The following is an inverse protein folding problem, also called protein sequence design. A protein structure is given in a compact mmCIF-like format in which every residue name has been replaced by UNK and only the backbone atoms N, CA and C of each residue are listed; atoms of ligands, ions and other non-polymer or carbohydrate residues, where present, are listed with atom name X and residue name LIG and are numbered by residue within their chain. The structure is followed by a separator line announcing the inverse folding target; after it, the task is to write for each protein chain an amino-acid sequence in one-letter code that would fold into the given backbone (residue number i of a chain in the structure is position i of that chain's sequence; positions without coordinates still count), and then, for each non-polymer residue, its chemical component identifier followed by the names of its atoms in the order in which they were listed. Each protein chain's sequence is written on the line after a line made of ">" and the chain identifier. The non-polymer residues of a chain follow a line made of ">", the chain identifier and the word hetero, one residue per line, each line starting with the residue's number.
data_IF_006083826779
#
_entry.id   IF_006083826779
#
_cell.length_a   1.000
_cell.length_b   1.000
_cell.length_c   1.000
_cell.angle_alpha   90.00
_cell.angle_beta   90.00
_cell.angle_gamma   90.00
#
_symmetry.space_group_name_H-M   'P 1'
#
loop_
_entity.id
_entity.type
_entity.pdbx_description
1 polymer ?
#
# COMPACT_ATOMS: atom_id res chain seq x y z
N UNK A 1 -39.18 80.99 -11.79
CA UNK A 1 -40.52 80.07 -11.59
C UNK A 1 -40.29 78.71 -12.29
N UNK A 2 -39.69 77.75 -11.26
CA UNK A 2 -38.94 76.80 -11.65
C UNK A 2 -39.77 75.58 -12.41
N UNK A 3 -39.27 75.36 -13.65
CA UNK A 3 -39.49 74.12 -14.91
C UNK A 3 -39.06 72.79 -14.20
N UNK A 4 -38.26 72.75 -13.21
CA UNK A 4 -37.79 71.40 -13.18
C UNK A 4 -39.05 70.85 -11.84
N UNK A 5 -39.24 71.33 -11.05
CA UNK A 5 -40.32 71.28 -10.05
C UNK A 5 -41.64 70.29 -10.71
N UNK A 6 -42.50 70.97 -12.14
CA UNK A 6 -43.23 69.93 -12.42
C UNK A 6 -43.00 69.05 -13.36
N UNK A 7 -41.78 68.43 -13.73
CA UNK A 7 -41.47 67.33 -14.70
C UNK A 7 -41.06 66.43 -13.06
N UNK A 8 -40.29 66.77 -12.18
CA UNK A 8 -40.49 66.03 -11.25
C UNK A 8 -41.76 64.91 -10.69
N UNK A 9 -42.99 66.57 -10.45
CA UNK A 9 -43.72 65.64 -10.24
C UNK A 9 -44.64 64.29 -10.47
N UNK A 10 -44.62 65.01 -12.42
CA UNK A 10 -45.60 64.26 -13.38
C UNK A 10 -44.27 62.73 -13.30
N UNK A 11 -43.09 62.47 -13.29
CA UNK A 11 -42.20 61.42 -13.07
C UNK A 11 -42.81 60.84 -11.71
N UNK A 12 -42.77 60.85 -10.82
CA UNK A 12 -43.18 60.58 -9.84
C UNK A 12 -44.43 59.87 -9.83
N UNK A 13 -45.57 60.85 -10.36
CA UNK A 13 -46.93 60.16 -10.30
C UNK A 13 -47.15 58.69 -11.42
N UNK A 14 -46.41 58.99 -12.39
CA UNK A 14 -46.30 57.84 -13.57
C UNK A 14 -45.53 56.67 -12.74
N UNK A 15 -44.72 56.82 -12.11
CA UNK A 15 -43.88 55.79 -11.45
C UNK A 15 -44.96 54.99 -10.14
N UNK A 16 -45.85 55.95 -9.66
CA UNK A 16 -46.23 55.88 -8.23
C UNK A 16 -47.77 54.42 -8.90
N UNK A 17 -48.21 55.12 -10.47
CA UNK A 17 -49.46 54.59 -11.09
C UNK A 17 -48.66 53.25 -11.56
N UNK A 18 -47.46 52.94 -12.00
CA UNK A 18 -47.22 52.45 -12.80
C UNK A 18 -46.66 50.80 -11.89
N UNK A 19 -46.44 51.49 -10.16
CA UNK A 19 -46.18 50.42 -8.94
C UNK A 19 -47.77 49.76 -8.65
N UNK A 20 -48.19 50.53 -8.67
CA UNK A 20 -49.59 50.30 -8.00
C UNK A 20 -50.28 49.55 -9.29
N UNK A 21 -50.23 49.43 -10.47
CA UNK A 21 -50.33 48.45 -11.68
C UNK A 21 -49.87 47.28 -11.61
N UNK A 22 -48.23 47.23 -11.14
CA UNK A 22 -47.55 45.85 -11.33
C UNK A 22 -48.07 45.36 -10.08
N UNK A 23 -48.09 45.37 -8.75
CA UNK A 23 -48.94 44.98 -7.55
C UNK A 23 -50.13 44.49 -7.08
N UNK A 24 -50.73 44.52 -8.48
CA UNK A 24 -52.44 44.01 -8.27
C UNK A 24 -52.30 42.58 -8.79
N UNK A 25 -51.31 41.83 -9.49
CA UNK A 25 -51.81 40.29 -10.31
C UNK A 25 -50.80 39.76 -9.04
N UNK A 26 -51.49 39.21 -7.94
CA UNK A 26 -50.89 37.71 -7.56
C UNK A 26 -51.70 36.69 -8.22
N UNK A 27 -51.18 35.51 -8.55
CA UNK A 27 -51.63 34.16 -9.09
C UNK A 27 -52.66 34.31 -8.38
N UNK A 28 -53.95 33.46 -8.89
CA UNK A 28 -54.84 32.85 -8.23
C UNK A 28 -54.49 31.30 -8.86
N UNK A 29 -53.40 31.28 -7.34
CA UNK A 29 -53.48 29.50 -7.32
C UNK A 29 -54.91 28.79 -6.76
N UNK A 30 -54.88 27.88 -8.02
CA UNK A 30 -56.59 26.98 -7.87
C UNK A 30 -56.16 26.07 -6.47
N UNK A 31 -57.44 25.48 -5.98
CA UNK A 31 -57.15 24.81 -4.55
C UNK A 31 -56.42 23.61 -5.27
N UNK A 32 -56.63 22.90 -6.27
CA UNK A 32 -55.76 21.65 -6.71
C UNK A 32 -54.29 21.85 -6.64
N UNK A 33 -54.17 23.45 -6.93
CA UNK A 33 -52.68 23.61 -6.74
C UNK A 33 -51.80 23.71 -5.57
N UNK A 34 -52.67 24.10 -4.85
CA UNK A 34 -52.59 24.11 -3.53
C UNK A 34 -52.25 23.16 -2.59
N UNK A 35 -53.22 21.82 -2.81
CA UNK A 35 -53.58 20.31 -2.62
C UNK A 35 -51.97 19.91 -2.92
N UNK A 36 -51.80 20.32 -4.50
CA UNK A 36 -50.10 19.94 -4.77
C UNK A 36 -49.03 20.20 -4.11
N UNK A 37 -48.87 21.81 -3.94
CA UNK A 37 -47.78 22.15 -3.28
C UNK A 37 -47.99 21.53 -1.89
N UNK A 38 -49.07 21.14 -1.42
CA UNK A 38 -49.05 21.20 0.46
C UNK A 38 -48.20 19.64 0.10
N UNK A 39 -48.48 18.64 -1.00
CA UNK A 39 -48.11 16.83 -1.06
C UNK A 39 -46.84 17.55 -1.22
N UNK A 40 -46.30 18.33 -2.27
CA UNK A 40 -44.44 17.90 -2.04
C UNK A 40 -44.05 18.80 -1.30
N UNK A 41 -45.07 19.27 -0.53
CA UNK A 41 -43.70 20.16 0.70
C UNK A 41 -43.83 19.16 1.97
N UNK A 42 -44.96 18.09 2.01
CA UNK A 42 -45.10 16.71 2.90
C UNK A 42 -43.92 15.92 2.40
N UNK A 43 -43.60 15.64 1.39
CA UNK A 43 -43.09 14.69 0.32
C UNK A 43 -41.52 15.54 0.68
N UNK A 44 -41.00 16.29 0.17
CA UNK A 44 -40.33 17.30 1.06
C UNK A 44 -39.43 16.96 2.30
N UNK A 45 -40.48 17.40 3.64
CA UNK A 45 -40.27 17.24 4.65
C UNK A 45 -39.92 15.57 5.41
N UNK A 46 -40.85 14.88 4.67
CA UNK A 46 -40.73 13.36 5.05
C UNK A 46 -39.71 12.75 4.48
N UNK A 47 -38.88 13.10 3.49
CA UNK A 47 -37.23 12.98 2.93
C UNK A 47 -36.50 13.83 3.65
N UNK A 48 -36.59 14.66 3.80
CA UNK A 48 -35.73 15.11 5.40
C UNK A 48 -35.72 14.62 6.59
N UNK A 49 -36.59 14.20 6.54
CA UNK A 49 -36.86 13.20 8.18
C UNK A 49 -36.19 11.96 8.08
N UNK A 50 -36.34 11.23 6.47
CA UNK A 50 -35.22 9.94 6.55
C UNK A 50 -34.18 10.14 6.57
N UNK A 51 -33.51 10.92 5.49
CA UNK A 51 -32.32 11.87 5.67
C UNK A 51 -31.95 11.74 7.28
N UNK A 52 -32.30 12.53 7.67
CA UNK A 52 -32.07 13.11 9.19
C UNK A 52 -32.09 11.77 10.03
N UNK A 53 -32.82 10.53 10.39
CA UNK A 53 -32.96 9.43 10.53
C UNK A 53 -31.89 8.47 10.34
N UNK A 54 -31.30 8.36 9.04
CA UNK A 54 -30.48 7.56 8.89
C UNK A 54 -29.25 8.70 9.36
N UNK A 55 -28.78 9.92 9.08
CA UNK A 55 -27.68 10.51 9.54
C UNK A 55 -27.54 10.11 11.12
N UNK A 56 -28.79 10.59 12.10
CA UNK A 56 -28.73 9.88 13.11
C UNK A 56 -28.29 8.60 13.89
N UNK A 57 -29.12 7.52 13.19
CA UNK A 57 -28.80 6.62 13.27
C UNK A 57 -27.12 6.34 13.23
N UNK A 58 -26.10 6.49 11.79
CA UNK A 58 -24.95 6.30 11.89
C UNK A 58 -24.08 6.71 12.48
N UNK A 59 -24.78 7.93 13.18
CA UNK A 59 -23.99 9.29 14.00
C UNK A 59 -24.45 8.12 15.31
N UNK A 60 -25.43 7.78 15.95
CA UNK A 60 -25.11 6.91 17.09
C UNK A 60 -24.56 5.58 16.80
N UNK A 61 -24.24 4.69 15.87
CA UNK A 61 -23.56 3.60 15.48
C UNK A 61 -21.96 4.15 15.31
N UNK A 62 -21.77 5.25 15.03
CA UNK A 62 -19.82 5.59 15.38
C UNK A 62 -19.78 6.37 16.93
N UNK A 63 -20.84 6.71 17.28
CA UNK A 63 -20.60 7.54 18.73
C UNK A 63 -20.14 5.45 19.77
N UNK A 64 -21.10 4.48 19.26
CA UNK A 64 -20.84 3.50 20.42
C UNK A 64 -19.76 2.53 20.27
N UNK A 65 -19.63 3.02 18.75
CA UNK A 65 -17.99 2.14 18.38
C UNK A 65 -16.70 3.19 18.96
N UNK A 66 -16.76 4.29 19.10
CA UNK A 66 -15.75 4.51 20.06
C UNK A 66 -15.93 5.23 21.34
N UNK A 67 -16.75 4.67 21.55
CA UNK A 67 -17.23 4.12 23.32
C UNK A 67 -16.23 3.26 23.36
N UNK A 68 -16.59 2.39 22.45
CA UNK A 68 -16.14 0.65 22.96
C UNK A 68 -14.72 0.72 22.79
N UNK A 69 -13.84 1.52 21.62
CA UNK A 69 -13.07 1.49 21.73
C UNK A 69 -11.49 2.46 22.79
N UNK A 70 -12.78 3.32 23.26
CA UNK A 70 -12.00 4.39 24.31
C UNK A 70 -11.68 3.71 25.66
N UNK A 71 -13.11 2.39 25.73
CA UNK A 71 -13.05 1.64 27.18
C UNK A 71 -11.65 0.40 27.03
N UNK A 72 -11.96 -0.30 25.43
CA UNK A 72 -10.90 -1.10 25.16
C UNK A 72 -9.54 -0.35 25.85
N UNK A 73 -9.51 0.86 24.94
CA UNK A 73 -8.09 1.65 25.30
C UNK A 73 -7.49 1.83 26.52
N UNK A 74 -8.52 2.40 27.50
CA UNK A 74 -8.31 2.65 29.12
C UNK A 74 -8.29 1.14 29.97
N UNK A 75 -8.88 -0.05 29.38
CA UNK A 75 -8.68 -1.41 30.04
C UNK A 75 -7.33 -1.67 29.95
N UNK A 76 -6.57 -1.17 28.58
CA UNK A 76 -5.15 -1.83 28.11
C UNK A 76 -4.18 -0.92 29.26
N UNK A 77 -4.40 0.36 29.24
CA UNK A 77 -3.61 1.16 29.91
C UNK A 77 -3.76 0.97 31.68
N UNK A 78 -4.87 0.83 31.79
CA UNK A 78 -4.59 -0.12 33.54
C UNK A 78 -4.21 -1.47 33.49
N UNK A 79 -4.35 -2.39 32.58
CA UNK A 79 -3.28 -3.39 32.55
C UNK A 79 -2.27 -2.93 32.41
N UNK A 80 -1.80 -2.05 32.69
CA UNK A 80 -0.13 -1.52 32.44
C UNK A 80 0.48 -1.14 31.24
N UNK A 81 0.02 -1.21 29.78
CA UNK A 81 0.26 -0.79 28.66
C UNK A 81 0.55 0.59 28.65
N UNK A 82 1.53 0.50 27.71
CA UNK A 82 2.12 2.02 27.48
C UNK A 82 1.29 2.96 26.45
N UNK A 83 0.58 4.30 27.28
CA UNK A 83 -0.30 4.97 26.61
C UNK A 83 -0.57 5.69 25.61
N UNK A 84 0.96 5.83 24.97
CA UNK A 84 1.05 6.40 24.10
C UNK A 84 1.31 5.47 22.98
N UNK A 85 1.85 4.12 23.25
CA UNK A 85 1.48 3.02 22.01
C UNK A 85 0.67 2.97 21.74
N UNK A 86 -0.52 2.84 23.23
CA UNK A 86 -2.11 2.12 22.37
C UNK A 86 -2.35 3.30 21.66
N UNK A 87 -2.52 4.62 21.99
CA UNK A 87 -2.94 5.63 21.48
C UNK A 87 -2.21 5.43 19.41
N UNK A 88 -1.67 5.17 19.49
CA UNK A 88 -0.43 5.12 17.85
C UNK A 88 -1.25 4.25 17.35
N UNK A 89 -1.51 2.82 18.01
CA UNK A 89 -2.01 1.64 17.38
C UNK A 89 -3.61 1.98 17.08
N UNK A 90 -4.45 2.74 18.37
CA UNK A 90 -5.92 2.68 18.18
C UNK A 90 -6.10 3.80 16.71
N UNK A 91 -5.21 4.59 16.87
CA UNK A 91 -5.35 5.52 15.67
C UNK A 91 -5.08 5.16 14.00
N UNK A 92 -4.18 4.56 13.95
CA UNK A 92 -3.78 3.13 12.70
C UNK A 92 -4.54 2.23 12.54
N UNK A 93 -5.41 1.81 13.50
CA UNK A 93 -6.78 0.34 13.57
C UNK A 93 -8.15 1.54 12.83
N UNK A 94 -7.82 2.73 13.27
CA UNK A 94 -9.31 3.61 13.23
C UNK A 94 -9.37 4.34 11.65
N UNK A 95 -8.15 4.51 11.29
CA UNK A 95 -7.18 4.62 9.90
C UNK A 95 -7.68 3.50 8.80
N UNK A 96 -7.12 2.42 9.07
CA UNK A 96 -7.46 1.20 8.59
C UNK A 96 -8.78 0.73 8.54
N UNK A 97 -9.65 1.36 9.54
CA UNK A 97 -11.32 0.55 9.22
C UNK A 97 -11.96 1.65 8.30
N UNK A 98 -11.73 2.73 8.19
CA UNK A 98 -12.29 4.28 7.62
C UNK A 98 -11.40 3.93 5.80
N UNK A 99 -10.18 3.25 5.89
CA UNK A 99 -9.26 3.08 4.30
C UNK A 99 -10.29 2.75 3.44
N UNK A 100 -10.76 1.42 3.71
CA UNK A 100 -12.23 0.87 2.69
C UNK A 100 -12.79 1.78 1.67
N UNK A 101 -13.77 2.61 2.93
CA UNK A 101 -14.85 3.29 2.44
C UNK A 101 -13.94 4.60 1.39
N UNK A 102 -13.43 5.66 1.85
CA UNK A 102 -12.23 6.72 1.54
C UNK A 102 -11.83 5.88 0.67
N UNK A 103 -11.00 4.92 0.34
CA UNK A 103 -10.72 4.47 -0.87
C UNK A 103 -11.68 4.24 -2.24
N UNK A 104 -12.49 2.98 -1.87
CA UNK A 104 -13.97 3.07 -2.36
C UNK A 104 -14.60 4.47 -3.32
N UNK A 105 -14.89 5.43 -2.07
CA UNK A 105 -15.08 7.01 -2.77
C UNK A 105 -14.54 7.69 -3.64
N UNK A 106 -13.01 7.39 -3.29
CA UNK A 106 -12.13 8.04 -4.27
C UNK A 106 -11.88 7.61 -5.73
N UNK A 107 -11.62 6.23 -5.53
CA UNK A 107 -10.78 5.45 -6.59
C UNK A 107 -11.77 4.37 -7.33
N UNK A 108 -12.67 3.62 -6.53
CA UNK A 108 -13.69 2.67 -6.90
C UNK A 108 -14.40 2.81 -8.16
N UNK A 109 -14.87 4.30 -8.55
CA UNK A 109 -15.00 4.28 -10.13
C UNK A 109 -13.98 4.45 -10.91
N UNK A 110 -12.96 4.50 -11.01
CA UNK A 110 -11.99 4.47 -11.59
C UNK A 110 -10.43 3.38 -11.69
N UNK A 111 -11.04 2.84 -10.82
CA UNK A 111 -9.65 1.47 -10.41
C UNK A 111 -10.37 -0.41 -10.47
N UNK A 112 -11.70 -0.06 -10.16
CA UNK A 112 -12.49 -1.06 -9.61
C UNK A 112 -12.95 -1.66 -7.99
N UNK A 113 -12.38 -3.08 -7.46
CA UNK A 113 -12.85 -2.90 -6.16
C UNK A 113 -11.48 -2.83 -5.59
N UNK A 114 -11.78 -2.61 -4.37
CA UNK A 114 -10.63 -1.84 -3.10
C UNK A 114 -9.50 -3.71 -3.32
N UNK A 115 -10.14 -4.69 -3.23
CA UNK A 115 -9.26 -5.92 -2.85
C UNK A 115 -8.18 -6.08 -3.98
N UNK A 116 -8.81 -5.57 -5.40
CA UNK A 116 -8.04 -5.87 -6.55
C UNK A 116 -6.43 -5.82 -6.50
N UNK A 117 -5.48 -6.33 -6.52
CA UNK A 117 -4.25 -6.99 -6.65
C UNK A 117 -3.96 -5.85 -8.07
N UNK A 118 -2.29 -5.41 -8.31
CA UNK A 118 -2.08 -4.61 -9.45
C UNK A 118 -2.06 -5.52 -10.78
N UNK A 119 -2.45 -5.16 -11.51
CA UNK A 119 -2.67 -6.03 -12.51
C UNK A 119 -1.12 -5.59 -14.21
N UNK A 120 -0.59 -4.96 -13.34
CA UNK A 120 0.73 -4.01 -14.07
C UNK A 120 2.12 -5.07 -13.93
N UNK A 121 2.39 -5.99 -14.87
CA UNK A 121 3.39 -6.62 -15.08
C UNK A 121 5.04 -5.99 -14.47
N UNK A 122 5.86 -6.85 -13.93
CA UNK A 122 7.01 -6.18 -14.08
C UNK A 122 7.84 -6.26 -15.65
N UNK A 123 8.80 -5.71 -15.31
CA UNK A 123 9.35 -5.17 -16.67
C UNK A 123 8.86 -4.62 -18.29
N UNK A 124 7.74 -3.88 -17.86
CA UNK A 124 6.54 -3.28 -19.00
C UNK A 124 7.69 -3.08 -20.23
N UNK A 125 8.55 -2.22 -20.32
CA UNK A 125 9.79 -1.45 -20.54
C UNK A 125 11.08 -1.85 -20.94
N UNK A 126 11.04 -3.21 -20.90
CA UNK A 126 12.57 -3.84 -20.98
C UNK A 126 12.66 -3.97 -22.43
N UNK A 127 11.81 -4.53 -23.65
CA UNK A 127 12.09 -4.71 -24.60
C UNK A 127 11.19 -3.25 -25.59
N UNK A 128 10.04 -2.89 -25.11
CA UNK A 128 8.85 -2.35 -25.67
C UNK A 128 9.28 -0.74 -25.23
N UNK A 129 9.43 0.25 -26.05
CA UNK A 129 9.21 1.43 -26.31
C UNK A 129 7.94 1.72 -25.15
N UNK A 130 8.12 3.02 -24.32
CA UNK A 130 6.55 3.51 -24.19
C UNK A 130 5.55 4.00 -25.07
N UNK A 131 4.71 3.51 -25.34
CA UNK A 131 3.70 4.41 -26.07
C UNK A 131 3.38 6.05 -25.88
N UNK A 132 3.01 6.51 -26.97
CA UNK A 132 2.64 7.96 -27.02
C UNK A 132 2.31 8.46 -25.27
N UNK A 133 1.30 7.17 -25.26
CA UNK A 133 0.20 8.25 -23.84
C UNK A 133 0.87 7.63 -23.02
N UNK A 134 2.16 6.44 -22.53
CA UNK A 134 2.39 6.40 -21.63
C UNK A 134 3.56 6.68 -20.71
N UNK A 135 3.45 6.99 -19.69
CA UNK A 135 4.47 7.70 -19.09
C UNK A 135 5.52 6.77 -18.76
N UNK A 136 6.90 6.63 -18.64
CA UNK A 136 7.90 5.88 -18.33
C UNK A 136 8.96 6.38 -17.88
N UNK A 137 9.21 6.69 -16.67
CA UNK A 137 10.34 7.46 -16.47
C UNK A 137 11.34 6.67 -15.22
N UNK A 138 12.31 7.76 -14.91
CA UNK A 138 13.19 7.18 -13.69
C UNK A 138 12.61 7.49 -11.91
N UNK A 139 11.07 7.00 -11.78
CA UNK A 139 11.23 7.97 -10.77
C UNK A 139 11.67 7.35 -9.38
N UNK A 140 11.36 8.32 -8.14
CA UNK A 140 11.28 7.81 -6.65
C UNK A 140 11.01 6.47 -6.30
N UNK A 141 11.23 5.90 -5.88
CA UNK A 141 10.70 4.81 -5.73
C UNK A 141 11.11 3.56 -4.31
N UNK A 142 9.74 2.83 -3.60
CA UNK A 142 10.48 2.43 -2.23
C UNK A 142 10.55 1.15 -2.30
N UNK A 143 11.84 0.68 -2.45
CA UNK A 143 12.19 -0.79 -2.22
C UNK A 143 11.76 -1.12 -0.45
N UNK A 144 11.34 -2.15 -0.61
CA UNK A 144 10.73 -3.24 0.51
C UNK A 144 12.20 -3.94 0.67
N UNK A 145 12.96 -3.60 1.71
CA UNK A 145 14.50 -4.42 1.72
C UNK A 145 13.56 -5.49 2.76
N UNK A 146 13.34 -5.34 4.52
CA UNK A 146 12.58 -6.45 5.11
C UNK A 146 11.73 -5.95 5.85
N UNK A 147 10.92 -7.18 6.53
CA UNK A 147 10.07 -6.33 7.61
C UNK A 147 9.73 -7.94 8.61
N UNK A 148 9.81 -7.04 10.08
CA UNK A 148 9.77 -7.97 11.14
C UNK A 148 8.82 -7.84 12.00
N UNK A 149 8.32 -8.36 12.73
CA UNK A 149 7.89 -8.00 14.13
C UNK A 149 9.24 -7.94 15.13
N UNK A 150 8.81 -6.96 15.71
CA UNK A 150 10.58 -5.90 16.18
C UNK A 150 9.92 -6.22 17.56
N UNK A 151 8.61 -6.29 18.14
CA UNK A 151 8.52 -6.15 19.24
C UNK A 151 7.29 -7.37 19.53
N UNK A 152 7.25 -8.18 20.86
CA UNK A 152 5.40 -8.51 21.17
C UNK A 152 5.37 -7.74 22.17
N UNK A 153 3.82 -8.20 22.35
CA UNK A 153 3.01 -7.44 23.70
C UNK A 153 1.55 -8.51 24.04
N UNK A 154 1.27 -7.77 24.73
CA UNK A 154 -0.09 -8.83 25.49
C UNK A 154 -0.10 -9.89 25.71
N UNK A 155 1.01 -10.43 26.47
CA UNK A 155 0.98 -11.81 26.90
C UNK A 155 1.60 -12.50 25.21
N UNK A 156 1.66 -12.64 24.46
CA UNK A 156 2.20 -13.05 22.91
C UNK A 156 3.27 -13.51 23.53
N UNK A 157 4.04 -14.28 23.26
CA UNK A 157 4.69 -15.78 23.70
C UNK A 157 5.43 -16.13 21.84
N UNK A 158 6.80 -16.10 21.93
CA UNK A 158 7.60 -16.96 20.53
C UNK A 158 7.62 -18.81 21.14
N UNK A 159 7.57 -19.65 19.81
CA UNK A 159 7.64 -19.15 18.50
C UNK A 159 6.11 -18.56 18.35
N UNK A 160 5.38 -18.36 17.46
CA UNK A 160 4.10 -18.08 16.83
C UNK A 160 3.86 -17.94 15.61
N UNK A 161 2.34 -18.32 15.27
CA UNK A 161 2.04 -18.99 13.63
C UNK A 161 1.81 -17.46 12.82
N UNK A 162 2.53 -16.45 12.13
CA UNK A 162 1.56 -15.32 11.44
C UNK A 162 0.69 -16.02 9.98
N UNK A 163 0.17 -14.79 9.94
CA UNK A 163 -0.94 -15.31 8.53
C UNK A 163 -1.47 -13.76 8.49
N UNK A 164 -2.01 -13.37 7.12
CA UNK A 164 -2.83 -12.79 6.48
C UNK A 164 -1.72 -11.85 5.71
N UNK A 165 -2.11 -10.94 5.35
CA UNK A 165 -1.49 -9.64 4.11
C UNK A 165 -0.97 -8.65 4.52
N UNK A 166 0.00 -8.27 3.84
CA UNK A 166 0.85 -7.12 3.38
C UNK A 166 0.78 -6.45 2.79
N UNK A 167 0.50 -5.46 1.90
CA UNK A 167 0.40 -4.67 0.75
C UNK A 167 0.54 -3.34 0.61
N UNK A 168 1.52 -2.56 -0.47
CA UNK A 168 1.57 -1.75 -0.81
C UNK A 168 0.47 -1.06 -1.67
N UNK A 169 -0.07 0.74 -1.52
CA UNK A 169 -0.82 1.15 -2.76
C UNK A 169 -0.02 2.33 -3.05
N UNK A 170 0.17 2.59 -4.22
CA UNK A 170 0.46 4.33 -5.00
C UNK A 170 -0.60 4.49 -5.67
N UNK A 171 0.07 5.17 -6.61
CA UNK A 171 -0.89 6.31 -7.40
C UNK A 171 -0.81 5.67 -8.75
N UNK A 172 0.32 4.67 -8.60
CA UNK A 172 -0.03 4.16 -10.22
C UNK A 172 -1.01 3.72 -10.78
N UNK A 173 -1.64 2.38 -9.89
CA UNK A 173 -3.22 1.98 -10.10
C UNK A 173 -4.00 1.86 -8.94
N UNK A 174 -3.13 2.48 -7.75
CA UNK A 174 -4.00 1.94 -6.66
C UNK A 174 -4.30 1.03 -5.71
N UNK A 175 -4.01 -0.25 -6.76
CA UNK A 175 -4.56 -1.31 -6.38
C UNK A 175 -3.18 -2.02 -5.31
N UNK A 176 -3.50 -3.39 -4.87
CA UNK A 176 -2.87 -3.71 -3.99
C UNK A 176 -0.98 -4.91 -4.69
N UNK A 177 -0.13 -3.71 -4.10
CA UNK A 177 1.06 -4.54 -4.86
C UNK A 177 1.75 -5.46 -3.41
N UNK A 178 1.43 -6.59 -3.26
CA UNK A 178 1.26 -7.58 -2.56
C UNK A 178 2.91 -7.55 -2.32
N UNK A 179 3.28 -7.75 -0.58
CA UNK A 179 4.68 -7.91 -0.43
C UNK A 179 4.53 -9.23 0.60
N UNK A 180 3.22 -9.52 1.44
CA UNK A 180 3.32 -10.63 1.73
C UNK A 180 1.93 -11.23 2.28
N UNK A 181 1.15 -12.37 1.92
CA UNK A 181 0.13 -12.91 1.89
C UNK A 181 0.33 -14.17 1.90
N UNK A 182 -0.34 -14.57 3.13
CA UNK A 182 -0.29 -16.59 3.83
C UNK A 182 -1.91 -16.32 4.58
N UNK A 183 -2.26 -17.25 3.09
CA UNK A 183 -3.61 -18.12 4.16
C UNK A 183 -3.45 -18.98 5.96
N UNK A 184 -4.23 -18.76 6.68
CA UNK A 184 -4.39 -19.27 7.57
C UNK A 184 -3.97 -20.20 7.70
N UNK A 185 -4.23 -21.88 6.99
CA UNK A 185 -3.43 -22.75 6.65
C UNK A 185 -2.18 -23.24 6.08
N UNK A 186 -1.66 -21.94 5.68
CA UNK A 186 -0.02 -22.01 5.87
C UNK A 186 0.52 -20.68 6.14
N UNK A 187 0.08 -20.32 7.17
CA UNK A 187 1.05 -19.63 7.90
C UNK A 187 2.31 -19.70 8.06
N UNK A 188 3.07 -18.87 8.37
CA UNK A 188 4.31 -18.72 8.52
C UNK A 188 4.54 -18.98 10.10
N UNK A 189 5.96 -19.59 10.52
CA UNK A 189 6.42 -19.56 12.37
C UNK A 189 7.51 -18.37 12.32
N UNK A 190 7.12 -17.50 13.05
CA UNK A 190 8.23 -16.53 13.73
C UNK A 190 8.66 -17.17 15.15
N UNK A 191 9.88 -16.45 15.30
CA UNK A 191 10.96 -17.13 16.23
C UNK A 191 11.69 -15.64 16.68
N UNK A 192 12.07 -15.73 17.96
CA UNK A 192 13.17 -14.27 18.46
C UNK A 192 13.82 -14.17 17.73
N UNK A 193 15.18 -15.47 17.44
CA UNK A 193 15.84 -15.44 16.69
C UNK A 193 15.47 -14.86 14.85
N UNK A 194 14.59 -15.22 14.90
CA UNK A 194 14.35 -14.99 13.32
C UNK A 194 12.69 -14.21 13.06
N UNK A 195 12.69 -12.78 13.56
CA UNK A 195 11.63 -12.35 13.56
C UNK A 195 11.07 -11.99 12.39
N UNK A 196 11.30 -12.47 10.86
CA UNK A 196 10.93 -11.57 9.85
C UNK A 196 9.99 -12.28 8.73
N UNK A 197 9.15 -11.73 8.33
CA UNK A 197 8.07 -12.03 7.15
C UNK A 197 8.90 -12.16 6.12
N UNK A 198 8.75 -13.48 5.08
CA UNK A 198 9.24 -14.44 4.27
C UNK A 198 7.91 -13.26 2.68
N UNK A 199 8.95 -12.70 2.57
CA UNK A 199 8.15 -11.48 1.32
C UNK A 199 8.21 -12.50 -0.01
N UNK A 200 7.09 -12.23 -0.03
CA UNK A 200 7.14 -12.76 -2.05
C UNK A 200 6.90 -11.75 -2.80
N UNK A 201 6.86 -10.29 -2.74
CA UNK A 201 6.79 -8.99 -3.94
C UNK A 201 7.50 -8.43 -3.34
N UNK A 202 7.79 -6.86 -4.11
CA UNK A 202 6.73 -6.55 -4.92
C UNK A 202 6.11 -6.96 -5.89
N UNK A 203 5.13 -7.43 -7.10
CA UNK A 203 4.75 -7.36 -8.24
C UNK A 203 5.47 -6.48 -9.58
N UNK A 204 5.96 -5.36 -8.68
CA UNK A 204 6.38 -4.25 -9.71
C UNK A 204 7.02 -3.28 -8.73
N UNK A 205 7.84 -2.33 -9.39
CA UNK A 205 8.36 -1.09 -8.36
C UNK A 205 7.00 -0.67 -7.52
N UNK A 206 7.34 0.32 -6.48
CA UNK A 206 6.68 1.40 -5.89
C UNK A 206 6.79 2.65 -6.25
N UNK A 207 6.29 3.38 -6.60
CA UNK A 207 6.32 4.52 -7.29
C UNK A 207 6.02 5.53 -5.57
N UNK A 208 6.98 6.52 -5.63
CA UNK A 208 6.81 7.35 -4.28
C UNK A 208 6.69 8.83 -5.30
N UNK A 209 5.05 9.14 -5.73
CA UNK A 209 5.22 10.42 -6.40
C UNK A 209 4.43 11.29 -5.38
N UNK A 210 3.60 10.81 -4.54
CA UNK A 210 2.55 11.74 -3.73
C UNK A 210 2.99 10.88 -2.00
N UNK A 211 1.57 9.96 -1.64
CA UNK A 211 1.88 9.14 -0.56
C UNK A 211 1.59 7.58 -1.20
N UNK A 212 2.00 6.79 -0.71
CA UNK A 212 2.39 5.43 -0.72
C UNK A 212 1.48 4.98 0.51
N UNK A 213 0.75 3.92 0.28
CA UNK A 213 -0.34 3.31 1.52
C UNK A 213 0.14 2.25 2.02
N UNK A 214 0.88 1.79 3.08
CA UNK A 214 1.21 0.32 3.76
C UNK A 214 -0.26 0.05 3.91
N UNK A 215 -0.99 -1.12 3.76
CA UNK A 215 -1.73 -1.85 3.79
C UNK A 215 -1.61 -2.77 5.08
N UNK A 216 -2.07 -3.44 5.87
CA UNK A 216 -1.58 -4.63 6.56
C UNK A 216 -2.59 -5.20 7.19
N UNK A 217 -3.26 -6.18 7.19
CA UNK A 217 -3.68 -7.06 7.97
C UNK A 217 -3.17 -8.28 8.50
N UNK A 218 -2.82 -8.76 9.78
CA UNK A 218 -1.86 -9.82 10.35
C UNK A 218 -2.50 -9.99 11.23
N UNK A 219 -2.70 -11.82 11.39
CA UNK A 219 -3.11 -12.22 12.85
C UNK A 219 -2.09 -13.63 13.17
N UNK A 220 -2.26 -13.99 14.68
CA UNK A 220 -1.99 -14.86 15.04
C UNK A 220 -2.65 -15.97 14.67
N UNK A 221 -2.34 -16.92 14.77
CA UNK A 221 -3.40 -18.17 14.71
C UNK A 221 -3.29 -18.77 15.94
N UNK A 222 -4.92 -18.78 16.46
CA UNK A 222 -5.47 -19.95 17.29
C UNK A 222 -5.81 -21.12 17.07
N UNK A 223 -5.82 -21.92 18.22
CA UNK A 223 -6.18 -23.60 17.89
C UNK A 223 -7.68 -23.52 16.93
N UNK A 224 -8.43 -22.41 16.90
CA UNK A 224 -9.36 -22.30 16.28
C UNK A 224 -10.08 -21.14 16.01
N UNK A 225 -10.49 -20.45 14.90
CA UNK A 225 -10.64 -19.53 14.06
C UNK A 225 -11.03 -18.45 14.85
N UNK A 226 -11.81 -19.26 15.80
CA UNK A 226 -12.54 -17.43 17.10
C UNK A 226 -11.49 -17.36 18.31
N UNK A 227 -10.09 -18.09 17.88
CA UNK A 227 -9.10 -18.18 18.69
C UNK A 227 -7.56 -17.05 18.08
N UNK A 228 -7.91 -16.90 16.47
CA UNK A 228 -7.13 -16.15 15.81
C UNK A 228 -6.98 -14.74 16.26
N UNK A 229 -6.11 -14.27 17.18
CA UNK A 229 -5.87 -12.66 17.05
C UNK A 229 -5.03 -11.87 16.23
N UNK A 230 -5.72 -10.38 16.28
CA UNK A 230 -5.18 -9.49 15.21
C UNK A 230 -3.74 -8.96 16.09
N UNK A 231 -2.16 -9.26 15.06
CA UNK A 231 -1.17 -8.85 15.07
C UNK A 231 -1.39 -7.62 15.04
N UNK A 232 -1.51 -7.31 13.90
CA UNK A 232 -1.07 -5.68 12.95
C UNK A 232 -2.46 -5.46 12.14
N UNK A 233 -2.97 -4.20 12.30
CA UNK A 233 -4.06 -3.99 11.58
C UNK A 233 -4.19 -2.65 11.25
N UNK A 234 -2.91 -2.06 10.28
CA UNK A 234 -3.23 -0.84 9.95
C UNK A 234 -3.42 -0.52 8.50
N UNK A 235 -3.43 1.09 7.99
CA UNK A 235 -3.30 1.76 6.75
C UNK A 235 -2.90 2.78 7.34
N UNK A 236 -1.45 3.02 6.61
CA UNK A 236 -0.25 3.90 7.07
C UNK A 236 0.13 4.80 6.01
N UNK A 237 -0.06 5.80 5.25
CA UNK A 237 0.36 6.79 4.50
C UNK A 237 1.88 7.05 4.49
N UNK A 238 2.60 6.80 4.10
CA UNK A 238 4.08 7.22 3.67
C UNK A 238 4.17 8.34 2.49
N UNK A 239 4.72 9.44 2.64
CA UNK A 239 5.09 10.63 2.02
C UNK A 239 6.32 11.39 1.96
N UNK A 240 7.19 11.06 1.24
CA UNK A 240 8.89 11.58 1.13
C UNK A 240 8.38 13.28 0.86
N UNK A 241 8.20 13.99 2.54
CA UNK A 241 7.78 14.88 2.53
C UNK A 241 9.42 15.84 1.96
N UNK A 242 10.90 15.44 1.88
CA UNK A 242 11.63 15.70 1.73
C UNK A 242 11.82 15.70 0.54
N UNK A 243 12.29 16.07 -0.21
CA UNK A 243 12.58 15.79 -1.96
C UNK A 243 14.42 15.87 -2.01
N UNK A 244 14.85 14.75 -1.31
CA UNK A 244 15.94 14.48 -0.97
C UNK A 244 16.23 13.85 -1.97
N UNK A 245 17.12 14.56 -2.59
CA UNK A 245 17.82 13.92 -3.92
C UNK A 245 18.83 13.09 -3.91
N UNK A 246 18.81 11.88 -2.47
CA UNK A 246 20.06 11.28 -2.64
C UNK A 246 18.85 10.01 -1.90
N UNK A 247 19.36 8.69 -2.50
CA UNK A 247 18.49 7.26 -1.74
C UNK A 247 19.60 7.32 -0.82
N UNK A 248 18.70 6.72 -0.10
CA UNK A 248 18.32 6.59 1.57
C UNK A 248 18.26 5.38 2.10
N UNK A 249 18.14 4.30 3.34
CA UNK A 249 18.32 3.51 3.69
C UNK A 249 16.90 4.06 5.38
N UNK A 250 15.41 3.39 5.28
CA UNK A 250 15.17 3.97 6.24
C UNK A 250 14.15 2.97 7.37
N UNK A 251 14.10 3.33 8.36
CA UNK A 251 13.48 2.49 9.14
C UNK A 251 12.18 3.03 9.49
N UNK A 252 10.63 2.10 9.67
CA UNK A 252 9.15 2.65 9.80
C UNK A 252 8.72 1.47 10.87
N UNK A 253 8.67 1.87 11.85
CA UNK A 253 7.61 1.43 13.02
C UNK A 253 6.18 1.57 13.20
N UNK A 254 5.69 0.59 13.17
CA UNK A 254 4.27 0.61 13.56
C UNK A 254 3.74 0.16 14.47
N UNK A 255 2.76 0.38 15.50
CA UNK A 255 2.06 -0.05 16.70
C UNK A 255 1.08 -0.99 15.94
N UNK A 256 1.13 -2.35 16.43
CA UNK A 256 -0.03 -3.16 15.97
C UNK A 256 -0.87 -3.56 17.51
N UNK A 257 -1.87 -4.66 17.50
CA UNK A 257 -2.25 -4.88 18.66
C UNK A 257 -1.41 -5.71 19.83
N UNK A 258 -0.49 -6.41 19.34
CA UNK A 258 0.46 -7.72 19.62
C UNK A 258 1.58 -7.35 19.58
N UNK A 259 1.97 -6.39 18.84
CA UNK A 259 2.99 -6.14 18.21
C UNK A 259 4.04 -4.60 17.31
N UNK A 260 4.80 -4.81 17.04
CA UNK A 260 5.77 -3.63 16.59
C UNK A 260 6.11 -4.46 15.56
N UNK A 261 5.68 -3.46 13.99
CA UNK A 261 6.12 -3.91 12.76
C UNK A 261 7.10 -3.03 12.51
N UNK A 262 8.49 -3.43 12.32
CA UNK A 262 9.59 -3.07 11.64
C UNK A 262 9.80 -3.39 10.19
N UNK A 263 9.67 -1.83 9.61
CA UNK A 263 9.97 -1.67 7.95
C UNK A 263 11.23 -1.20 7.75
N UNK A 264 12.21 -1.92 6.77
CA UNK A 264 13.05 -1.67 6.40
C UNK A 264 12.86 -1.17 5.34
N UNK A 265 13.60 0.24 4.57
CA UNK A 265 12.87 0.47 3.91
C UNK A 265 13.93 1.07 2.63
N UNK A 266 14.15 1.25 1.36
CA UNK A 266 15.05 2.18 0.79
C UNK A 266 14.38 3.08 -0.29
N UNK A 267 14.71 4.65 0.00
CA UNK A 267 14.16 5.77 -0.94
C UNK A 267 14.82 5.74 -2.10
N UNK A 268 14.53 5.41 -3.05
CA UNK A 268 15.40 5.08 -4.31
C UNK A 268 15.04 6.44 -5.21
N UNK A 269 15.82 7.27 -5.57
CA UNK A 269 16.05 8.26 -6.57
C UNK A 269 15.91 7.80 -7.36
N UNK A 270 15.58 8.61 -8.76
CA UNK A 270 16.10 8.02 -10.26
C UNK A 270 15.90 6.88 -10.84
N UNK A 271 14.92 6.29 -10.32
CA UNK A 271 15.45 4.63 -10.44
C UNK A 271 14.62 4.15 -11.33
N UNK A 272 15.79 2.54 -11.52
CA UNK A 272 14.58 1.82 -12.76
C UNK A 272 14.39 0.78 -11.72
N UNK A 273 13.53 -0.75 -12.58
CA UNK A 273 13.33 -1.18 -11.75
C UNK A 273 14.05 -2.80 -12.79
N UNK A 274 14.82 -3.49 -11.97
CA UNK A 274 15.45 -4.91 -12.32
C UNK A 274 14.40 -5.77 -11.77
N UNK A 275 14.13 -6.66 -13.13
CA UNK A 275 13.70 -8.30 -12.92
C UNK A 275 14.39 -8.44 -12.81
N UNK A 276 14.54 -9.76 -12.10
CA UNK A 276 15.70 -10.88 -11.38
C UNK A 276 15.22 -12.19 -11.77
N UNK A 277 15.87 -12.69 -12.66
CA UNK A 277 15.49 -14.51 -13.03
C UNK A 277 17.05 -15.12 -13.17
N UNK A 278 16.89 -16.51 -12.15
CA UNK A 278 18.14 -17.26 -12.15
C UNK A 278 17.85 -18.96 -12.66
N UNK A 279 18.72 -19.09 -13.63
CA UNK A 279 18.75 -20.38 -14.05
C UNK A 279 20.27 -20.82 -13.88
N UNK A 280 20.25 -22.63 -13.18
CA UNK A 280 21.17 -23.75 -13.49
C UNK A 280 21.39 -23.70 -15.06
N UNK A 281 22.38 -23.76 -15.13
CA UNK A 281 22.75 -24.21 -16.60
C UNK A 281 23.99 -25.23 -16.55
N UNK A 282 24.92 -25.33 -15.43
CA UNK A 282 25.58 -26.87 -15.51
C UNK A 282 25.77 -27.00 -13.77
N UNK A 283 25.64 -28.50 -13.65
CA UNK A 283 26.04 -29.27 -12.09
C UNK A 283 24.46 -29.04 -11.75
N UNK A 284 24.49 -29.18 -10.37
CA UNK A 284 23.27 -29.56 -9.81
C UNK A 284 23.27 -28.88 -8.00
N UNK A 285 22.70 -28.25 -7.47
CA UNK A 285 22.41 -27.87 -6.53
C UNK A 285 22.63 -29.12 -5.24
N UNK A 286 23.48 -29.20 -4.38
CA UNK A 286 23.42 -30.60 -4.26
C UNK A 286 22.14 -30.39 -2.51
N UNK A 287 21.74 -31.49 -2.02
CA UNK A 287 20.81 -32.12 -1.47
C UNK A 287 21.20 -31.52 0.22
N UNK A 288 20.85 -31.50 1.06
CA UNK A 288 21.05 -30.68 2.12
C UNK A 288 21.92 -29.38 2.32
N UNK A 289 21.76 -28.57 0.83
CA UNK A 289 22.41 -27.37 0.88
C UNK A 289 21.49 -26.59 0.96
N UNK A 290 20.93 -24.94 1.98
CA UNK A 290 20.40 -24.16 1.86
C UNK A 290 21.00 -23.08 0.65
N UNK A 291 20.26 -22.56 -0.13
CA UNK A 291 20.08 -21.71 -0.94
C UNK A 291 19.78 -20.27 -0.26
N UNK A 292 20.96 -19.37 -0.49
CA UNK A 292 20.33 -17.75 0.04
C UNK A 292 20.29 -16.93 -1.72
N UNK A 293 19.83 -16.70 -2.13
CA UNK A 293 19.81 -15.37 -3.11
C UNK A 293 19.89 -14.15 -2.50
N UNK A 294 20.20 -12.85 -3.00
CA UNK A 294 20.13 -11.78 -2.27
C UNK A 294 20.76 -10.78 -3.31
N UNK A 295 19.91 -9.66 -3.77
CA UNK A 295 20.53 -8.19 -4.14
C UNK A 295 20.78 -7.24 -3.21
N UNK A 296 21.94 -6.60 -3.58
CA UNK A 296 21.90 -5.36 -2.84
C UNK A 296 22.17 -3.86 -3.94
N UNK A 297 22.07 -2.81 -3.28
CA UNK A 297 22.23 -1.47 -4.20
C UNK A 297 22.94 -0.84 -3.90
N UNK A 298 23.98 -0.16 -4.67
CA UNK A 298 25.06 0.76 -3.87
C UNK A 298 24.87 1.86 -2.69
N UNK A 299 24.00 2.32 -3.25
CA UNK A 299 23.32 3.40 -2.92
C UNK A 299 22.90 3.22 -0.79
N UNK A 300 22.39 2.04 -0.53
CA UNK A 300 21.68 1.39 0.55
C UNK A 300 22.82 0.61 1.08
N UNK A 301 23.92 0.89 0.94
CA UNK A 301 25.23 0.54 2.04
C UNK A 301 25.24 -1.37 1.84
N UNK A 302 25.26 -1.91 2.85
CA UNK A 302 25.02 -3.12 3.18
C UNK A 302 23.92 -3.89 3.53
N UNK A 303 22.63 -3.28 2.77
CA UNK A 303 21.58 -3.69 3.24
C UNK A 303 21.15 -5.05 1.89
N UNK A 304 20.71 -5.78 2.88
CA UNK A 304 20.39 -7.37 1.40
C UNK A 304 19.50 -7.23 1.36
N UNK A 305 18.91 -7.45 0.30
CA UNK A 305 17.43 -8.08 -0.80
C UNK A 305 17.18 -9.10 -0.35
N UNK A 306 16.77 -9.80 0.18
CA UNK A 306 16.88 -11.42 0.06
C UNK A 306 15.27 -11.53 -0.98
N UNK A 307 15.64 -12.22 -2.38
CA UNK A 307 15.30 -12.92 -2.92
C UNK A 307 14.63 -14.54 -3.27
N UNK A 308 15.09 -15.31 -2.81
CA UNK A 308 14.98 -16.40 -2.09
C UNK A 308 15.93 -16.51 -1.33
N UNK A 309 15.14 -17.38 -0.09
CA UNK A 309 15.77 -18.59 1.07
C UNK A 309 15.17 -19.20 0.80
N UNK A 310 16.04 -20.47 1.26
CA UNK A 310 15.16 -21.77 0.78
C UNK A 310 15.25 -22.41 2.29
N UNK A 311 15.21 -21.89 3.27
CA UNK A 311 15.49 -22.52 4.34
C UNK A 311 16.50 -23.85 4.36
N UNK A 312 15.49 -24.97 5.03
CA UNK A 312 15.46 -25.91 5.23
C UNK A 312 14.46 -27.02 4.28
N UNK A 313 14.22 -26.57 2.91
CA UNK A 313 13.27 -27.02 2.11
C UNK A 313 14.72 -26.94 0.66
N UNK A 314 14.00 -28.03 -0.23
CA UNK A 314 14.83 -28.14 -1.52
C UNK A 314 15.19 -27.13 -1.88
N UNK A 315 15.59 -26.12 -3.01
CA UNK A 315 15.92 -25.35 -3.63
C UNK A 315 14.90 -25.59 -4.81
N UNK A 316 14.56 -24.51 -5.10
CA UNK A 316 13.14 -24.78 -5.86
C UNK A 316 13.38 -24.58 -7.07
N UNK A 317 14.04 -25.49 -7.73
CA UNK A 317 14.21 -25.54 -9.25
C UNK A 317 13.20 -26.18 -10.08
N UNK A 318 12.61 -25.21 -11.09
CA UNK A 318 11.39 -25.38 -11.92
C UNK A 318 11.51 -25.72 -13.21
N UNK A 319 10.77 -26.82 -14.15
CA UNK A 319 10.47 -26.83 -15.24
C UNK A 319 12.36 -27.56 -15.93
N UNK A 320 11.80 -28.07 -16.92
CA UNK A 320 12.91 -28.54 -17.80
C UNK A 320 14.20 -27.99 -18.07
N UNK A 321 14.37 -26.57 -17.87
CA UNK A 321 15.32 -25.63 -18.30
C UNK A 321 16.31 -24.73 -16.98
N UNK A 322 15.63 -25.70 -15.62
CA UNK A 322 16.14 -25.37 -14.85
C UNK A 322 16.14 -24.08 -13.91
N UNK A 323 15.42 -23.45 -13.94
CA UNK A 323 14.84 -21.74 -13.77
C UNK A 323 14.79 -21.92 -12.30
N UNK A 324 15.38 -21.51 -11.16
CA UNK A 324 15.48 -21.42 -9.67
C UNK A 324 14.20 -20.27 -9.71
N UNK A 325 12.87 -20.90 -8.99
CA UNK A 325 11.96 -20.32 -8.59
C UNK A 325 12.47 -19.00 -7.34
N UNK A 326 12.28 -17.80 -7.33
CA UNK A 326 12.64 -16.56 -6.47
C UNK A 326 11.30 -16.50 -5.78
N UNK A 327 11.80 -15.93 -4.50
CA UNK A 327 10.43 -15.74 -3.75
C UNK A 327 9.62 -14.27 -4.18
N UNK A 328 10.62 -13.41 -4.62
CA UNK A 328 11.04 -11.94 -4.81
C UNK A 328 11.37 -12.00 -6.11
N UNK A 329 10.97 -11.17 -6.81
CA UNK A 329 11.95 -11.09 -8.35
C UNK A 329 12.47 -9.62 -8.61
N UNK A 330 12.31 -8.52 -7.84
CA UNK A 330 11.66 -6.95 -8.19
C UNK A 330 12.73 -6.27 -7.27
N UNK A 331 13.30 -5.74 -8.04
CA UNK A 331 14.27 -4.62 -7.20
C UNK A 331 14.57 -3.60 -7.68
N UNK A 332 14.47 -2.43 -7.24
CA UNK A 332 14.67 -0.93 -7.63
C UNK A 332 15.99 -0.37 -7.63
N UNK A 333 17.19 0.05 -8.61
CA UNK A 333 18.24 0.62 -8.42
C UNK A 333 18.39 1.89 -9.34
N UNK A 334 19.09 3.31 -8.72
CA UNK A 334 19.35 3.86 -9.39
C UNK A 334 19.34 3.92 -10.48
N UNK A 335 19.46 5.15 -11.55
CA UNK A 335 19.70 4.64 -12.98
C UNK A 335 21.00 4.73 -13.61
N UNK A 336 21.82 5.00 -13.01
CA UNK A 336 23.28 4.83 -12.52
C UNK A 336 24.12 4.25 -11.86
N UNK A 337 23.36 3.49 -10.77
CA UNK A 337 23.43 2.70 -9.99
C UNK A 337 23.69 1.08 -10.28
N UNK A 338 24.22 0.90 -9.50
CA UNK A 338 24.89 -0.94 -9.48
C UNK A 338 24.21 -1.90 -8.76
N UNK A 339 23.26 -2.74 -8.97
CA UNK A 339 23.02 -3.95 -8.65
C UNK A 339 24.01 -4.93 -8.00
N UNK A 340 24.24 -5.36 -7.31
CA UNK A 340 25.54 -6.45 -7.02
C UNK A 340 24.02 -7.98 -6.56
N UNK A 341 23.90 -8.76 -7.02
CA UNK A 341 23.73 -10.23 -6.96
C UNK A 341 24.26 -10.46 -5.91
N UNK A 342 23.93 -11.47 -4.99
CA UNK A 342 24.93 -12.32 -4.45
C UNK A 342 24.34 -13.83 -4.06
N UNK A 343 24.72 -14.72 -4.30
CA UNK A 343 24.26 -16.47 -3.80
C UNK A 343 25.50 -17.05 -2.26
N UNK A 344 24.54 -17.17 -1.63
CA UNK A 344 25.39 -18.28 -0.74
C UNK A 344 24.76 -19.52 -0.46
N UNK A 345 25.63 -20.57 -0.42
CA UNK A 345 25.27 -21.88 0.34
C UNK A 345 25.58 -22.10 1.20
N UNK A 346 24.80 -22.84 2.18
CA UNK A 346 24.84 -22.98 3.92
C UNK A 346 24.88 -24.67 3.66
N UNK A 347 25.62 -25.27 4.70
CA UNK A 347 25.71 -26.90 5.04
C UNK A 347 25.63 -26.50 6.56
N UNK A 348 24.63 -26.83 6.89
CA UNK A 348 24.65 -26.74 8.55
C UNK A 348 24.17 -25.26 8.53
N UNK A 349 24.91 -24.94 9.46
CA UNK A 349 25.04 -22.93 9.46
C UNK A 349 26.55 -22.44 8.92
N UNK A 350 26.89 -23.36 8.22
CA UNK A 350 28.58 -22.76 7.78
C UNK A 350 28.01 -22.34 6.12
N UNK A 351 28.35 -21.11 5.93
CA UNK A 351 29.03 -20.83 4.33
C UNK A 351 29.21 -21.68 3.95
N UNK A 352 29.53 -22.16 3.01
CA UNK A 352 30.36 -23.42 2.21
C UNK A 352 30.88 -22.76 0.68
N UNK A 353 29.22 -21.74 0.21
CA UNK A 353 30.14 -21.25 -0.85
C UNK A 353 29.40 -19.69 -0.85
N UNK A 354 29.94 -18.48 -1.07
CA UNK A 354 29.58 -17.55 -1.50
C UNK A 354 30.63 -16.41 -2.88
N UNK A 355 29.27 -16.28 -3.78
CA UNK A 355 29.71 -15.52 -4.91
C UNK A 355 28.68 -14.56 -5.01
N UNK A 356 29.13 -13.07 -5.84
CA UNK A 356 28.87 -12.09 -6.03
C UNK A 356 28.91 -11.68 -7.94
N UNK A 357 28.27 -10.84 -8.40
CA UNK A 357 28.26 -10.39 -9.20
C UNK A 357 27.76 -9.32 -9.57
N UNK A 358 28.47 -7.91 -10.41
CA UNK A 358 27.81 -6.56 -10.52
C UNK A 358 27.12 -6.13 -12.21
N UNK A 359 26.16 -5.91 -11.89
CA UNK A 359 25.51 -5.24 -12.80
C UNK A 359 25.25 -3.85 -13.33
N UNK A 360 25.72 -3.50 -14.03
CA UNK A 360 25.37 -1.78 -14.09
C UNK A 360 24.09 -1.46 -14.58
N UNK A 361 23.26 -0.91 -13.89
CA UNK A 361 21.61 0.07 -14.22
C UNK A 361 21.63 0.37 -15.66
N UNK A 362 20.12 0.18 -16.50
CA UNK A 362 20.09 0.84 -17.91
C UNK A 362 19.03 0.60 -17.44
N UNK A 363 18.34 1.93 -18.53
CA UNK A 363 16.94 2.16 -18.90
C UNK A 363 16.32 1.09 -19.25
N UNK A 364 16.65 0.33 -20.06
CA UNK A 364 15.77 -0.72 -20.24
C UNK A 364 17.35 -1.96 -20.92
N UNK A 365 16.27 -2.82 -21.33
CA UNK A 365 17.40 -4.20 -22.01
C UNK A 365 17.85 -4.97 -20.98
N UNK A 366 18.55 -5.58 -21.47
CA UNK A 366 18.60 -7.38 -20.38
C UNK A 366 19.93 -7.09 -20.11
N UNK A 367 20.30 -8.02 -19.35
CA UNK A 367 21.80 -8.10 -18.60
C UNK A 367 21.86 -9.31 -18.14
N UNK A 368 23.09 -9.64 -18.36
CA UNK A 368 23.07 -11.72 -18.56
C UNK A 368 24.68 -11.23 -17.80
N UNK A 369 24.30 -12.53 -16.61
CA UNK A 369 26.02 -12.78 -15.70
C UNK A 369 25.68 -14.12 -15.44
N UNK A 370 26.95 -14.89 -16.07
CA UNK A 370 27.44 -16.38 -14.76
C UNK A 370 27.82 -15.76 -13.60
N UNK A 371 27.32 -17.17 -13.13
CA UNK A 371 28.20 -17.52 -11.85
C UNK A 371 28.45 -18.99 -11.04
N UNK A 372 29.39 -19.12 -10.91
CA UNK A 372 29.59 -20.50 -10.44
C UNK A 372 30.05 -20.43 -8.96
N UNK A 373 29.52 -21.74 -8.51
CA UNK A 373 29.13 -21.69 -6.74
C UNK A 373 30.32 -22.85 -6.80
N UNK A 374 31.30 -23.77 -7.48
CA UNK A 374 31.97 -25.08 -7.55
C UNK A 374 31.44 -25.97 -7.60
N UNK A 375 29.80 -26.37 -7.85
CA UNK A 375 29.03 -27.62 -7.67
C UNK A 375 28.13 -26.68 -8.59
N UNK A 376 27.39 -26.13 -8.99
CA UNK A 376 26.49 -25.68 -9.91
C UNK A 376 27.30 -24.08 -10.79
N UNK A 377 26.59 -24.35 -11.87
CA UNK A 377 26.77 -22.68 -12.59
C UNK A 377 25.27 -22.14 -12.88
N UNK A 378 25.19 -21.29 -12.74
CA UNK A 378 23.93 -20.43 -12.91
C UNK A 378 24.18 -19.24 -13.84
N UNK A 379 23.43 -18.43 -14.85
CA UNK A 379 22.89 -17.95 -15.92
C UNK A 379 22.20 -16.98 -14.76
N UNK A 380 22.27 -15.46 -14.45
CA UNK A 380 21.29 -14.76 -13.83
C UNK A 380 21.24 -13.77 -14.68
N UNK A 381 19.64 -13.28 -14.76
CA UNK A 381 19.13 -12.51 -16.29
C UNK A 381 18.65 -11.12 -15.37
N UNK A 382 18.66 -9.90 -15.63
CA UNK A 382 18.21 -8.74 -14.92
C UNK A 382 17.37 -8.61 -16.31
N UNK A 383 15.51 -8.21 -16.35
CA UNK A 383 15.78 -7.14 -16.86
C UNK A 383 15.17 -5.68 -16.83
N UNK A 384 16.19 -4.97 -17.25
CA UNK A 384 16.17 -3.68 -16.58
C UNK A 384 14.79 -2.69 -17.41
N UNK A 385 14.26 -2.29 -16.57
CA UNK A 385 12.54 -0.99 -17.04
C UNK A 385 12.81 0.08 -16.47
N UNK A 386 12.25 0.70 -17.61
CA UNK A 386 11.98 2.33 -16.88
C UNK A 386 10.63 1.71 -16.24
N UNK A 387 9.79 2.56 -15.54
CA UNK A 387 9.12 2.65 -14.51
C UNK A 387 7.54 3.24 -14.59
N UNK A 388 6.69 2.85 -14.55
CA UNK A 388 5.32 3.76 -15.28
C UNK A 388 4.85 3.96 -13.90
N UNK A 389 4.57 5.56 -14.21
CA UNK A 389 3.76 6.92 -13.19
C UNK A 389 2.48 7.03 -13.42
N UNK A 390 2.08 6.73 -14.20
CA UNK A 390 0.05 6.67 -14.54
C UNK A 390 0.20 5.70 -15.60
N UNK A 391 -1.03 4.81 -15.59
CA UNK A 391 -1.74 4.11 -16.87
C UNK A 391 -3.21 4.45 -17.25
#
# INVERSE_FOLDING_TARGET
>A
MDLRGRRRREIQTKIETHHKQVSSVSPIITPQEKERQEQEREERIAMMARVAAEFKAEWDKNEAVWRAEAMAMRERIEAGEDPEYVRNYSDLAAQAAEFRDTWNEMYSPYFGCFEETTKIPNMPFTYKKPGRNQSATTPTTLQIISLKVARIRGGLQWPFHVFGMVAIRDMVDHKRNIIFDRPRHCCQILTQEVPYLQLTGPTRAIVVDNSVTFEVDLKVKGATESEDECLSFLAASYTDFFESLKSRLLKRQYAGKLGTLEFELGSMVYSVEATISVRVTSGSWPDGFRAQFSASTESLGDAEIILLDSGDDKVPVVGHLGSIKLSRCVVTVESDGLLRFSVKAWKGDDIVARRKKAFKAKRAGPSVGTLDIGFCTMSVNIAWSLISTWY
#
